data_IF_560644213355
#
_entry.id   IF_560644213355
#
_cell.length_a   1.000
_cell.length_b   1.000
_cell.length_c   1.000
_cell.angle_alpha   90.00
_cell.angle_beta   90.00
_cell.angle_gamma   90.00
#
_symmetry.space_group_name_H-M   'P 1'
#
loop_
_entity.id
_entity.type
_entity.pdbx_description
1 polymer ?
#
# COMPACT_ATOMS: atom_id res chain seq x y z
N UNK A 1 -2.94 -7.16 25.33
CA UNK A 1 -3.29 -7.00 23.73
C UNK A 1 -3.83 -8.55 22.81
N UNK A 2 -5.11 -8.72 22.82
CA UNK A 2 -5.09 -9.57 21.67
C UNK A 2 -5.42 -9.14 20.95
N UNK A 3 -4.25 -9.23 19.60
CA UNK A 3 -4.23 -8.75 18.53
C UNK A 3 -5.12 -9.80 17.50
N UNK A 4 -6.28 -8.96 17.13
CA UNK A 4 -6.60 -10.08 16.10
C UNK A 4 -5.87 -10.48 14.47
N UNK A 5 -6.53 -11.82 14.35
CA UNK A 5 -6.21 -12.44 12.83
C UNK A 5 -6.48 -11.16 11.93
N UNK A 6 -7.35 -10.64 11.88
CA UNK A 6 -7.75 -9.80 11.26
C UNK A 6 -6.41 -8.76 10.76
N UNK A 7 -6.44 -8.07 12.08
CA UNK A 7 -5.45 -6.89 12.21
C UNK A 7 -3.76 -7.35 11.68
N UNK A 8 -3.66 -8.63 11.76
CA UNK A 8 -1.91 -9.52 11.18
C UNK A 8 -2.41 -9.71 10.00
N UNK A 9 -3.13 -9.62 9.02
CA UNK A 9 -3.21 -10.08 7.66
C UNK A 9 -3.21 -8.62 7.23
N UNK A 10 -3.88 -7.71 7.82
CA UNK A 10 -3.61 -6.04 7.84
C UNK A 10 -2.01 -5.48 7.20
N UNK A 11 -1.50 -5.67 8.50
CA UNK A 11 -0.04 -5.31 8.54
C UNK A 11 0.52 -6.46 7.60
N UNK A 12 0.31 -7.70 7.77
CA UNK A 12 1.25 -8.58 6.56
C UNK A 12 1.02 -7.69 5.40
N UNK A 13 0.09 -7.66 4.68
CA UNK A 13 -0.01 -6.76 3.31
C UNK A 13 0.44 -5.38 3.26
N UNK A 14 0.22 -4.62 4.48
CA UNK A 14 1.20 -3.65 3.99
C UNK A 14 2.57 -3.97 3.90
N UNK A 15 3.23 -4.64 5.10
CA UNK A 15 4.63 -5.05 4.69
C UNK A 15 4.98 -5.53 3.52
N UNK A 16 4.20 -6.22 2.88
CA UNK A 16 4.39 -7.10 1.26
C UNK A 16 4.36 -5.72 0.32
N UNK A 17 3.31 -4.85 0.51
CA UNK A 17 3.12 -3.46 -0.11
C UNK A 17 4.31 -3.15 -0.20
N UNK A 18 4.92 -2.44 0.89
CA UNK A 18 6.23 -1.95 1.28
C UNK A 18 8.06 -2.34 0.54
N UNK A 19 7.91 -3.99 1.05
CA UNK A 19 8.86 -4.92 0.48
C UNK A 19 8.46 -4.78 -1.74
N UNK A 20 7.82 -4.77 -1.95
CA UNK A 20 7.98 -5.02 -2.99
C UNK A 20 7.60 -3.08 -3.88
N UNK A 21 7.14 -2.50 -3.00
CA UNK A 21 7.88 -0.93 -3.73
C UNK A 21 9.05 -0.53 -3.39
N UNK A 22 9.85 -1.11 -2.63
CA UNK A 22 11.07 -0.87 -2.35
C UNK A 22 12.02 -1.56 -3.16
N UNK A 23 11.71 -2.75 -3.33
CA UNK A 23 12.46 -3.72 -4.60
C UNK A 23 12.07 -3.04 -6.07
N UNK A 24 11.25 -2.55 -6.10
CA UNK A 24 10.72 -2.13 -7.67
C UNK A 24 11.46 -0.81 -7.67
N UNK A 25 11.42 -0.22 -6.28
CA UNK A 25 12.34 1.33 -6.74
C UNK A 25 14.12 1.08 -6.72
N UNK A 26 14.24 0.30 -5.79
CA UNK A 26 16.03 0.04 -6.13
C UNK A 26 16.23 -0.91 -7.86
N UNK A 27 15.65 -2.31 -8.09
CA UNK A 27 15.99 -2.00 -9.79
C UNK A 27 15.37 -1.31 -10.38
N UNK A 28 14.39 -0.41 -10.51
CA UNK A 28 14.49 0.65 -11.37
C UNK A 28 15.73 1.68 -11.39
N UNK A 29 15.79 2.15 -10.22
CA UNK A 29 17.24 2.93 -10.43
C UNK A 29 18.39 2.59 -10.19
N UNK A 30 18.88 1.13 -10.15
CA UNK A 30 19.93 0.52 -10.50
C UNK A 30 20.05 0.48 -12.17
N UNK A 31 18.83 -0.19 -12.73
CA UNK A 31 18.46 -0.22 -14.14
C UNK A 31 18.55 0.95 -15.15
N UNK A 32 18.06 2.33 -14.71
CA UNK A 32 17.95 3.21 -15.85
C UNK A 32 19.18 4.40 -14.66
N UNK A 33 20.17 4.66 -15.93
CA UNK A 33 20.93 5.42 -15.83
C UNK A 33 20.36 6.48 -16.30
N UNK A 34 19.69 8.05 -15.75
CA UNK A 34 18.85 8.96 -16.37
C UNK A 34 19.24 9.63 -16.87
N UNK A 35 18.96 9.03 -18.70
CA UNK A 35 19.67 10.43 -19.33
C UNK A 35 18.44 11.31 -19.47
N UNK A 36 18.51 12.59 -19.04
CA UNK A 36 16.71 13.56 -19.00
C UNK A 36 16.62 13.57 -20.48
N UNK A 37 15.67 13.19 -21.38
CA UNK A 37 15.26 12.99 -22.21
C UNK A 37 13.69 13.86 -22.20
N UNK A 38 13.79 15.13 -22.64
CA UNK A 38 12.98 15.94 -22.17
C UNK A 38 11.54 15.95 -22.66
N UNK A 39 11.48 15.02 -23.46
CA UNK A 39 10.30 14.45 -24.45
C UNK A 39 9.64 12.84 -23.46
N UNK A 40 10.39 12.46 -22.74
CA UNK A 40 10.28 10.77 -22.43
C UNK A 40 9.60 10.77 -21.13
N UNK A 41 8.47 10.92 -20.45
CA UNK A 41 7.72 10.73 -19.17
C UNK A 41 8.08 9.10 -19.41
N UNK A 42 8.73 8.67 -19.41
CA UNK A 42 9.27 7.35 -19.76
C UNK A 42 9.46 6.50 -17.85
N UNK A 43 8.13 6.23 -17.65
CA UNK A 43 8.20 5.14 -16.41
C UNK A 43 8.68 5.75 -14.85
N UNK A 44 9.28 6.81 -14.21
CA UNK A 44 9.57 6.54 -12.93
C UNK A 44 8.52 7.32 -12.35
N UNK A 45 7.58 7.91 -12.86
CA UNK A 45 6.15 8.85 -12.16
C UNK A 45 4.99 7.84 -11.70
N UNK A 46 4.67 6.46 -12.47
CA UNK A 46 3.77 5.39 -11.43
C UNK A 46 4.02 4.95 -10.77
N UNK A 47 5.47 4.10 -10.43
CA UNK A 47 6.15 3.46 -9.36
C UNK A 47 6.29 4.55 -8.22
N UNK A 48 6.41 6.17 -8.31
CA UNK A 48 6.86 6.88 -6.99
C UNK A 48 5.89 7.07 -6.60
N UNK A 49 4.57 7.59 -7.57
CA UNK A 49 2.84 7.79 -7.48
C UNK A 49 2.46 6.98 -6.70
N UNK A 50 2.90 5.12 -6.84
CA UNK A 50 2.20 4.64 -5.90
C UNK A 50 2.64 4.19 -4.58
N UNK A 51 4.00 4.58 -4.41
CA UNK A 51 4.87 4.36 -2.93
C UNK A 51 4.44 6.01 -2.20
N UNK A 52 3.85 6.83 -3.06
CA UNK A 52 3.48 7.95 -2.22
C UNK A 52 1.97 7.79 -1.93
N UNK A 53 1.23 6.81 -2.68
CA UNK A 53 -0.16 6.27 -2.12
C UNK A 53 -0.35 5.39 -1.37
N UNK A 54 1.04 4.47 -1.30
CA UNK A 54 1.18 3.58 -0.03
C UNK A 54 1.65 4.04 1.34
N UNK A 55 2.33 5.06 1.47
CA UNK A 55 2.62 5.72 2.40
C UNK A 55 1.75 6.51 2.84
N UNK A 56 0.90 7.35 2.10
CA UNK A 56 -0.85 7.87 2.49
C UNK A 56 -1.49 6.97 2.99
N UNK A 57 -1.54 6.06 2.87
CA UNK A 57 -2.77 4.71 3.50
C UNK A 57 -2.16 4.25 4.54
N UNK A 58 -0.74 4.11 4.45
CA UNK A 58 -0.11 3.72 5.49
C UNK A 58 -0.44 4.66 6.79
N UNK A 59 -0.13 5.52 6.89
CA UNK A 59 -0.33 6.67 8.02
C UNK A 59 -1.84 6.93 7.99
N UNK A 60 -2.95 7.11 7.72
CA UNK A 60 -4.28 6.86 7.48
C UNK A 60 -4.37 5.67 8.39
N UNK A 61 -4.04 4.29 7.71
CA UNK A 61 -4.53 2.88 8.43
C UNK A 61 -3.78 2.83 10.07
N UNK A 62 -2.47 3.43 10.21
CA UNK A 62 -1.86 3.76 11.59
C UNK A 62 -2.69 4.44 12.37
N UNK A 63 -3.11 5.64 12.04
CA UNK A 63 -4.31 6.72 12.34
C UNK A 63 -5.48 6.17 13.11
N UNK A 64 -5.98 5.48 12.38
CA UNK A 64 -7.00 4.96 12.79
C UNK A 64 -7.12 3.53 13.45
N UNK A 65 -6.17 3.00 13.45
CA UNK A 65 -5.80 2.03 14.38
C UNK A 65 -5.67 2.69 15.79
N UNK A 66 -4.69 3.56 15.65
CA UNK A 66 -4.31 4.44 17.24
C UNK A 66 -5.80 4.65 17.85
N UNK A 67 -6.06 5.59 16.88
CA UNK A 67 -7.63 6.16 17.58
C UNK A 67 -8.89 4.90 17.86
N UNK A 68 -8.70 3.51 17.28
CA UNK A 68 -9.55 2.85 18.26
C UNK A 68 -8.95 2.24 18.99
N UNK A 69 -7.76 1.86 19.57
CA UNK A 69 -7.14 1.78 20.64
C UNK A 69 -7.29 2.85 22.15
N UNK A 70 -6.98 3.99 21.37
CA UNK A 70 -7.85 4.48 22.84
C UNK A 70 -8.95 5.21 22.50
N UNK A 71 -9.36 5.37 21.90
CA UNK A 71 -11.01 5.62 22.56
C UNK A 71 -12.10 4.66 22.33
N UNK A 72 -11.77 3.14 22.78
CA UNK A 72 -12.26 2.10 22.93
C UNK A 72 -13.69 2.19 23.05
N UNK A 73 -13.78 3.13 23.81
CA UNK A 73 -15.82 3.21 23.96
C UNK A 73 -16.56 4.08 23.42
N UNK A 74 -15.84 5.09 22.06
CA UNK A 74 -16.54 5.31 21.36
C UNK A 74 -16.88 4.50 19.84
N UNK A 75 -15.83 3.80 19.79
CA UNK A 75 -16.27 2.45 18.67
C UNK A 75 -16.42 1.38 20.00
N UNK A 76 -17.53 1.44 20.48
CA UNK A 76 -18.09 0.38 21.01
C UNK A 76 -19.29 -0.53 20.51
N UNK A 77 -20.18 0.24 19.39
CA UNK A 77 -20.63 -0.29 18.23
C UNK A 77 -19.56 -1.11 17.81
N UNK A 78 -19.66 -2.87 17.23
CA UNK A 78 -19.29 -3.30 16.42
C UNK A 78 -19.51 -3.65 15.11
N UNK A 79 -20.41 -2.85 14.43
CA UNK A 79 -20.74 -2.84 13.27
C UNK A 79 -20.12 -1.76 12.81
N UNK A 80 -19.42 -0.65 13.48
CA UNK A 80 -18.37 0.56 13.07
C UNK A 80 -16.61 -0.42 12.79
N UNK A 81 -16.84 -1.27 14.13
CA UNK A 81 -15.10 -2.17 13.81
C UNK A 81 -15.28 -2.82 13.11
N UNK A 82 -15.96 -3.26 12.69
CA UNK A 82 -16.22 -4.45 11.14
C UNK A 82 -15.84 -3.60 10.29
N UNK A 83 -16.87 -2.68 9.89
CA UNK A 83 -16.97 -1.88 8.84
C UNK A 83 -15.30 -1.01 8.59
N UNK A 84 -14.89 -0.78 9.10
CA UNK A 84 -13.23 -0.11 9.68
C UNK A 84 -12.63 -1.71 8.64
N UNK A 85 -12.68 -2.08 9.36
CA UNK A 85 -11.66 -3.42 9.42
C UNK A 85 -11.84 -3.89 7.75
N UNK A 86 -13.00 -4.26 7.76
CA UNK A 86 -13.16 -4.74 6.25
C UNK A 86 -13.19 -3.69 4.96
N UNK A 87 -12.99 -2.44 4.92
CA UNK A 87 -12.67 -1.06 4.20
C UNK A 87 -11.00 -1.29 4.03
N UNK A 88 -10.71 -1.05 5.10
CA UNK A 88 -9.13 -1.52 5.18
C UNK A 88 -8.78 -2.58 3.97
N UNK A 89 -9.05 -3.77 4.80
CA UNK A 89 -8.65 -5.07 4.42
C UNK A 89 -8.96 -4.89 2.46
N UNK A 90 -10.10 -4.35 1.98
CA UNK A 90 -10.26 -4.10 0.36
C UNK A 90 -9.75 -3.06 0.22
N UNK A 91 -8.91 -2.45 0.59
CA UNK A 91 -8.32 -0.77 0.19
C UNK A 91 -6.64 -1.65 0.18
N UNK A 92 -6.41 -2.45 1.06
CA UNK A 92 -4.72 -2.78 1.19
C UNK A 92 -4.75 -4.21 -0.39
N UNK A 93 -5.98 -4.97 -0.51
CA UNK A 93 -6.07 -5.53 -1.72
C UNK A 93 -5.99 -4.87 -2.79
N UNK A 94 -6.78 -3.83 -3.09
CA UNK A 94 -6.80 -2.81 -3.96
C UNK A 94 -4.80 -2.38 -3.91
N UNK A 95 -4.55 -1.89 -3.40
CA UNK A 95 -2.95 -1.07 -3.41
C UNK A 95 -2.05 -2.50 -3.96
N UNK A 96 -2.14 -3.48 -3.16
CA UNK A 96 -1.35 -4.70 -3.73
C UNK A 96 -1.49 -5.18 -4.78
N UNK A 97 -3.14 -5.19 -5.42
CA UNK A 97 -3.59 -5.63 -6.47
C UNK A 97 -3.03 -4.36 -8.15
N UNK A 98 -3.42 -3.65 -7.41
CA UNK A 98 -2.90 -1.95 -8.95
C UNK A 98 -1.14 -2.44 -8.59
N UNK A 99 -0.31 -2.26 -7.56
CA UNK A 99 0.69 -2.80 -7.92
C UNK A 99 1.50 -3.86 -8.49
N UNK A 100 0.78 -4.66 -7.91
CA UNK A 100 1.01 -6.15 -9.32
C UNK A 100 1.00 -6.02 -10.90
N UNK A 101 -0.69 -4.95 -11.13
CA UNK A 101 -0.57 -4.47 -11.94
C UNK A 101 0.23 -4.06 -12.88
N UNK A 102 0.93 -3.35 -12.63
CA UNK A 102 1.60 -2.05 -12.71
C UNK A 102 3.19 -3.15 -13.00
N UNK A 103 3.28 -3.77 -11.71
CA UNK A 103 4.51 -4.65 -12.22
C UNK A 103 4.72 -5.70 -13.58
N UNK A 104 3.53 -6.03 -13.70
CA UNK A 104 3.34 -7.55 -14.86
C UNK A 104 3.22 -6.37 -16.34
N UNK A 105 3.02 -5.46 -16.18
CA UNK A 105 2.90 -4.38 -17.18
C UNK A 105 4.91 -4.15 -17.19
N UNK A 106 5.09 -3.89 -16.38
CA UNK A 106 6.65 -2.98 -16.58
C UNK A 106 7.40 -4.64 -16.95
N UNK A 107 6.70 -6.01 -16.87
CA UNK A 107 7.73 -6.93 -17.09
C UNK A 107 7.21 -7.28 -18.26
N UNK A 108 6.47 -6.81 -19.21
CA UNK A 108 6.12 -6.72 -20.52
C UNK A 108 5.15 -8.34 -20.50
N UNK A 109 4.69 -8.31 -19.15
CA UNK A 109 2.77 -9.58 -19.21
C UNK A 109 1.93 -9.47 -19.70
N UNK A 110 1.57 -8.24 -18.83
CA UNK A 110 0.47 -7.51 -19.56
C UNK A 110 0.45 -6.45 -20.50
N UNK A 111 -0.52 -6.15 -21.29
CA UNK A 111 -0.70 -4.96 -21.93
C UNK A 111 -2.08 -4.44 -21.75
#
# INVERSE_FOLDING_TARGET
MNINISSMIMIGLMIVSWVVGFYFLQGYYDTTLIIPSLNDYIWTTPFKGILGLTSIFTAVTLLLFFLQIKFKQFFHQKKYFYFTHISNHLLWIAVVSVQVKVILFNLGICH
#
